data_IF_978028961716
#
_entry.id   IF_978028961716
#
_cell.length_a   1.000
_cell.length_b   1.000
_cell.length_c   1.000
_cell.angle_alpha   90.00
_cell.angle_beta   90.00
_cell.angle_gamma   90.00
#
_symmetry.space_group_name_H-M   'P 1'
#
loop_
_entity.id
_entity.type
_entity.pdbx_description
1 polymer ?
#
# COMPACT_ATOMS: atom_id res chain seq x y z
N UNK A 1 8.13 3.73 4.07
CA UNK A 1 7.25 5.12 4.41
C UNK A 1 6.52 5.58 5.07
N UNK A 2 6.40 6.95 5.67
CA UNK A 2 5.41 6.72 6.97
C UNK A 2 3.71 6.39 6.38
N UNK A 3 2.57 5.99 7.36
CA UNK A 3 1.63 5.14 7.14
C UNK A 3 0.94 5.85 5.98
N UNK A 4 0.18 7.09 6.15
CA UNK A 4 -0.47 7.98 5.78
C UNK A 4 0.22 8.53 4.19
N UNK A 5 1.52 8.48 3.96
CA UNK A 5 2.00 8.15 2.68
C UNK A 5 1.59 7.21 2.05
N UNK A 6 1.67 5.65 2.52
CA UNK A 6 1.57 4.46 1.93
C UNK A 6 0.12 3.95 1.98
N UNK A 7 -0.67 4.62 2.61
CA UNK A 7 -2.50 4.24 2.39
C UNK A 7 -3.09 5.62 1.46
N UNK A 8 -2.49 6.66 1.34
CA UNK A 8 -2.58 7.75 0.58
C UNK A 8 -2.36 7.15 -1.42
N UNK A 9 -0.83 6.91 -1.32
CA UNK A 9 -0.52 6.28 -2.31
C UNK A 9 -1.21 4.88 -3.06
N UNK A 10 -1.76 3.78 -2.32
CA UNK A 10 -2.20 3.06 -2.38
C UNK A 10 -3.79 3.39 -2.68
N UNK A 11 -4.55 3.88 -2.09
CA UNK A 11 -5.65 4.57 -2.71
C UNK A 11 -5.96 5.35 -3.80
N UNK A 12 -4.55 5.78 -4.39
CA UNK A 12 -4.69 7.20 -5.67
C UNK A 12 -4.82 5.66 -6.49
N UNK A 13 -3.97 4.79 -6.75
CA UNK A 13 -3.51 3.98 -7.65
C UNK A 13 -4.77 3.27 -7.42
N UNK A 14 -5.60 2.48 -6.65
CA UNK A 14 -6.80 2.10 -6.79
C UNK A 14 -8.06 2.86 -7.21
N UNK A 15 -7.76 4.06 -6.92
CA UNK A 15 -8.98 5.15 -7.90
C UNK A 15 -8.63 4.93 -8.75
N UNK A 16 -7.99 5.47 -9.27
CA UNK A 16 -6.81 5.72 -10.40
C UNK A 16 -7.60 4.49 -11.57
N UNK A 17 -7.99 3.29 -11.24
CA UNK A 17 -8.53 2.14 -12.11
C UNK A 17 -9.86 1.42 -12.23
N UNK A 18 -10.90 2.86 -11.07
CA UNK A 18 -12.24 2.62 -10.80
C UNK A 18 -12.84 3.17 -11.61
N UNK A 19 -14.27 2.94 -11.54
CA UNK A 19 -15.24 3.69 -11.92
C UNK A 19 -15.81 4.77 -10.95
N UNK A 20 -16.78 5.04 -11.48
CA UNK A 20 -17.26 6.72 -10.95
C UNK A 20 -17.86 6.18 -9.81
N UNK A 21 -18.85 5.12 -9.52
CA UNK A 21 -19.63 4.19 -8.73
C UNK A 21 -18.55 3.58 -7.54
N UNK A 22 -17.55 3.27 -8.22
CA UNK A 22 -16.53 2.20 -7.25
C UNK A 22 -15.57 2.97 -6.17
N UNK A 23 -14.98 4.59 -6.84
CA UNK A 23 -14.15 5.18 -6.25
C UNK A 23 -13.71 5.30 -4.57
N UNK A 24 -14.81 5.07 -3.79
CA UNK A 24 -14.62 5.25 -2.49
C UNK A 24 -14.52 4.34 -1.96
N UNK A 25 -15.33 2.86 -2.55
CA UNK A 25 -14.46 1.60 -2.34
C UNK A 25 -12.97 1.18 -2.81
N UNK A 26 -12.86 1.31 -3.97
CA UNK A 26 -11.56 1.35 -4.40
C UNK A 26 -10.28 2.58 -3.40
N UNK A 27 -10.94 3.72 -3.19
CA UNK A 27 -9.78 4.37 -2.23
C UNK A 27 -9.46 3.21 -0.75
N UNK A 28 -10.63 2.73 -0.09
CA UNK A 28 -10.42 2.20 0.83
C UNK A 28 -9.49 1.08 0.72
N UNK A 29 -10.15 0.01 -0.04
CA UNK A 29 -9.33 -1.10 -0.37
C UNK A 29 -7.76 -1.43 -0.83
N UNK A 30 -7.41 0.31 -1.71
CA UNK A 30 -6.25 0.37 -1.79
C UNK A 30 -5.42 1.08 -0.81
N UNK A 31 -5.88 1.92 0.35
CA UNK A 31 -5.60 2.13 1.20
C UNK A 31 -5.22 1.42 2.19
N UNK A 32 -5.58 0.09 2.84
CA UNK A 32 -5.80 -1.13 3.38
C UNK A 32 -4.79 -1.69 2.71
N UNK A 33 -4.68 -1.76 1.21
CA UNK A 33 -3.66 -2.47 0.75
C UNK A 33 -2.41 -2.16 0.85
N UNK A 34 -1.93 -0.94 0.41
CA UNK A 34 -1.04 0.43 1.11
C UNK A 34 -0.27 0.18 2.32
N UNK A 35 -1.33 0.31 3.19
CA UNK A 35 -0.85 -0.08 4.67
C UNK A 35 -0.57 -1.35 5.29
N UNK A 36 -1.34 -2.28 4.86
CA UNK A 36 -1.03 -3.88 5.29
C UNK A 36 0.83 -4.43 4.86
N UNK A 37 1.48 -3.84 4.34
CA UNK A 37 2.78 -4.45 4.50
C UNK A 37 3.41 -4.41 5.85
N UNK A 38 3.54 -3.06 6.26
CA UNK A 38 3.86 -2.43 7.68
C UNK A 38 3.13 -3.66 8.97
N UNK A 39 1.97 -4.05 8.91
CA UNK A 39 2.13 -4.93 9.98
C UNK A 39 2.75 -6.27 10.28
N UNK A 40 4.01 -5.93 9.48
CA UNK A 40 5.03 -6.89 9.82
C UNK A 40 5.72 -6.39 10.83
N UNK A 41 5.66 -4.58 11.60
CA UNK A 41 6.46 -4.45 12.91
C UNK A 41 5.64 -5.48 14.34
N UNK A 42 4.60 -6.15 13.39
CA UNK A 42 4.29 -6.90 14.87
C UNK A 42 4.85 -8.16 15.17
N UNK A 43 5.44 -8.95 14.36
CA UNK A 43 6.67 -9.55 14.34
C UNK A 43 7.82 -9.30 15.01
N UNK A 44 7.69 -9.89 16.53
CA UNK A 44 8.93 -9.09 17.10
C UNK A 44 8.80 -10.23 18.64
N UNK A 45 9.94 -10.68 18.92
CA UNK A 45 10.26 -11.28 20.15
C UNK A 45 11.32 -10.54 21.50
N UNK A 46 10.25 -11.06 22.64
CA UNK A 46 11.01 -10.87 23.60
C UNK A 46 12.08 -11.05 24.35
N UNK A 47 12.64 -12.26 23.53
CA UNK A 47 14.36 -12.80 23.97
C UNK A 47 14.86 -12.83 22.61
N UNK A 48 14.44 -11.89 21.42
CA UNK A 48 15.16 -11.48 20.50
C UNK A 48 15.31 -10.71 19.71
N UNK A 49 15.54 -8.96 20.06
CA UNK A 49 15.32 -7.84 19.82
C UNK A 49 16.00 -7.23 18.29
N UNK A 50 16.25 -8.75 17.71
CA UNK A 50 16.98 -8.34 16.45
C UNK A 50 15.91 -9.10 15.53
N UNK A 51 15.04 -10.11 16.14
CA UNK A 51 13.88 -10.56 14.73
C UNK A 51 13.12 -9.11 14.18
N UNK A 52 12.75 -7.95 15.30
CA UNK A 52 12.21 -6.96 14.39
C UNK A 52 12.90 -6.59 12.86
N UNK A 53 14.06 -6.35 13.08
CA UNK A 53 15.21 -5.68 12.00
C UNK A 53 15.19 -6.72 10.99
N UNK A 54 15.35 -7.88 11.22
CA UNK A 54 15.59 -9.00 10.42
C UNK A 54 14.15 -8.95 9.46
N UNK A 55 12.95 -9.27 9.87
CA UNK A 55 11.65 -9.32 9.07
C UNK A 55 11.32 -8.18 8.73
N UNK A 56 11.45 -6.87 9.21
CA UNK A 56 10.99 -5.72 8.80
C UNK A 56 11.37 -5.15 7.36
N UNK A 57 10.57 -5.18 6.44
CA UNK A 57 10.87 -4.57 5.01
C UNK A 57 11.37 -6.09 4.58
N UNK A 58 10.78 -7.03 4.79
CA UNK A 58 11.39 -8.44 3.86
C UNK A 58 10.15 -8.80 3.05
N UNK A 59 9.42 -10.49 3.87
CA UNK A 59 9.00 -10.79 2.69
C UNK A 59 7.20 -10.41 2.25
N UNK A 60 7.22 -9.63 3.36
CA UNK A 60 5.92 -8.65 3.33
C UNK A 60 5.86 -7.62 2.20
N UNK A 61 6.93 -7.08 2.03
CA UNK A 61 7.30 -5.64 0.84
C UNK A 61 7.96 -6.62 -0.66
N UNK A 62 7.91 -7.68 -0.64
CA UNK A 62 8.70 -8.46 -1.63
C UNK A 62 8.02 -8.55 -2.74
N UNK A 63 8.09 -8.33 -4.17
CA UNK A 63 6.79 -8.25 -5.07
C UNK A 63 6.64 -9.58 -5.50
N UNK A 64 7.12 -10.55 -5.08
CA UNK A 64 6.45 -12.17 -5.08
C UNK A 64 5.32 -12.28 -4.01
N UNK A 65 5.22 -11.60 -2.91
CA UNK A 65 4.45 -11.72 -1.49
C UNK A 65 3.29 -10.76 -2.16
N UNK A 66 3.18 -9.24 -3.03
CA UNK A 66 2.31 -8.80 -3.19
C UNK A 66 0.96 -9.71 -3.21
N UNK A 67 0.80 -10.35 -4.61
CA UNK A 67 -0.80 -10.98 -4.59
C UNK A 67 -1.04 -12.05 -3.67
N UNK A 68 -0.19 -12.22 -2.68
CA UNK A 68 -0.60 -13.08 -1.46
C UNK A 68 -1.39 -12.35 -0.34
N UNK A 69 -0.18 -11.44 -0.25
CA UNK A 69 -0.69 -10.27 0.97
C UNK A 69 -1.89 -9.53 0.35
N UNK A 70 -2.06 -9.36 -0.71
CA UNK A 70 -3.45 -8.34 -1.27
C UNK A 70 -4.90 -9.28 -1.11
N UNK A 71 -4.33 -11.08 -1.02
CA UNK A 71 -5.63 -11.76 -1.37
C UNK A 71 -5.70 -11.56 0.39
N UNK A 72 -4.79 -12.34 1.22
CA UNK A 72 -5.53 -12.11 3.23
C UNK A 72 -5.59 -10.79 3.15
N UNK A 73 -5.40 -9.73 2.54
CA UNK A 73 -6.13 -8.77 3.23
C UNK A 73 -7.45 -8.29 2.40
N UNK A 74 -7.96 -8.84 1.44
CA UNK A 74 -9.19 -8.68 0.75
C UNK A 74 -10.33 -9.44 1.42
N UNK A 75 -9.46 -10.86 1.47
CA UNK A 75 -10.00 -11.94 2.67
C UNK A 75 -11.19 -11.17 4.10
N UNK A 76 -9.90 -10.80 4.27
CA UNK A 76 -10.38 -10.33 5.88
C UNK A 76 -11.36 -9.10 5.49
N UNK A 77 -10.96 -8.33 4.70
CA UNK A 77 -11.53 -7.00 5.12
C UNK A 77 -13.14 -6.78 4.08
N UNK A 78 -13.12 -7.72 2.81
CA UNK A 78 -13.61 -7.46 1.48
C UNK A 78 -15.30 -6.91 2.01
N UNK A 79 -15.99 -7.93 2.89
CA UNK A 79 -17.14 -7.62 3.69
C UNK A 79 -17.66 -6.61 4.38
N UNK A 80 -16.25 -6.26 5.03
CA UNK A 80 -16.69 -4.97 5.61
C UNK A 80 -16.89 -3.67 4.79
N UNK A 81 -15.84 -3.59 4.30
CA UNK A 81 -15.41 -2.41 3.51
C UNK A 81 -16.01 -2.42 2.04
N UNK A 82 -16.22 -3.23 1.26
CA UNK A 82 -16.32 -3.72 -0.15
C UNK A 82 -17.36 -4.23 -0.60
N UNK A 83 -18.05 -4.33 0.17
CA UNK A 83 -19.31 -5.64 0.26
C UNK A 83 -20.17 -5.69 -1.13
N UNK A 84 -20.54 -3.86 -1.46
CA UNK A 84 -20.82 -3.85 -2.99
C UNK A 84 -20.14 -4.00 -3.96
N UNK A 85 -18.89 -4.54 -3.99
CA UNK A 85 -18.45 -4.87 -5.05
C UNK A 85 -18.36 -6.80 -5.09
N UNK A 86 -17.96 -6.85 -6.69
CA UNK A 86 -17.55 -8.65 -6.46
C UNK A 86 -15.80 -8.59 -5.70
N UNK A 87 -15.86 -9.51 -4.90
CA UNK A 87 -14.49 -10.09 -4.16
C UNK A 87 -13.60 -10.07 -5.26
N UNK A 88 -13.05 -10.56 -6.93
CA UNK A 88 -12.43 -9.91 -7.74
C UNK A 88 -12.19 -8.59 -7.74
N UNK A 89 -12.71 -8.00 -8.02
CA UNK A 89 -12.64 -5.68 -7.92
C UNK A 89 -12.02 -5.43 -6.99
N UNK A 90 -12.69 -6.01 -5.78
CA UNK A 90 -11.89 -5.53 -3.79
C UNK A 90 -10.67 -6.23 -3.85
N UNK A 91 -10.11 -7.19 -4.56
CA UNK A 91 -8.61 -7.96 -5.06
C UNK A 91 -8.32 -7.16 -5.99
N UNK A 92 -8.13 -6.15 -6.81
CA UNK A 92 -7.45 -5.93 -8.21
C UNK A 92 -7.58 -4.58 -7.02
N UNK A 93 -8.26 -4.12 -6.52
CA UNK A 93 -8.14 -2.48 -5.95
C UNK A 93 -7.12 -2.68 -4.89
N UNK A 94 -7.05 -4.13 -4.07
CA UNK A 94 -6.02 -4.02 -2.62
C UNK A 94 -5.16 -4.46 -3.16
N UNK A 95 -4.91 -4.89 -4.68
CA UNK A 95 -4.01 -5.28 -4.82
C UNK A 95 -2.70 -4.41 -5.62
N UNK A 96 -3.41 -3.46 -6.45
CA UNK A 96 -2.74 -2.21 -6.97
C UNK A 96 -2.59 -1.36 -5.52
N UNK A 97 -3.00 -0.93 -4.53
CA UNK A 97 -2.58 -0.75 -3.21
C UNK A 97 -1.06 -1.32 -2.61
N UNK A 98 -1.18 -2.53 -2.43
CA UNK A 98 -0.17 -3.39 -1.93
C UNK A 98 0.93 -3.11 -2.63
N UNK A 99 0.37 -3.41 -4.16
CA UNK A 99 2.04 -3.10 -5.32
C UNK A 99 2.80 -2.17 -4.76
N UNK A 100 2.24 -0.70 -4.93
CA UNK A 100 2.93 0.16 -4.76
C UNK A 100 3.71 0.73 -3.27
N UNK A 101 3.55 -0.23 -2.32
CA UNK A 101 3.95 0.11 -0.72
C UNK A 101 5.56 -0.66 -1.02
N UNK A 102 6.06 -1.26 -1.01
CA UNK A 102 7.57 -1.82 -0.92
C UNK A 102 8.21 -1.21 -2.13
N UNK A 103 7.33 -0.97 -3.27
CA UNK A 103 7.84 0.24 -4.55
C UNK A 103 8.45 1.63 -3.89
N UNK A 104 7.87 2.40 -2.72
CA UNK A 104 7.32 3.61 -2.15
C UNK A 104 8.35 3.24 -1.16
N UNK A 105 9.18 2.85 -0.15
CA UNK A 105 10.13 2.41 0.25
C UNK A 105 11.23 2.46 -0.20
N UNK A 106 11.32 1.50 -1.13
CA UNK A 106 12.80 1.42 -2.34
C UNK A 106 13.29 2.93 -2.15
N UNK A 107 12.07 3.71 -2.53
CA UNK A 107 12.52 5.40 -2.88
C UNK A 107 12.98 6.19 -1.36
N UNK A 108 12.97 5.66 -0.53
CA UNK A 108 13.13 6.14 0.83
C UNK A 108 15.12 5.84 1.24
N UNK A 109 15.86 6.03 2.21
CA UNK A 109 17.05 6.02 2.25
C UNK A 109 17.28 4.64 3.20
N UNK A 110 16.07 4.15 3.72
CA UNK A 110 16.00 2.61 4.50
C UNK A 110 16.17 1.40 3.85
N UNK A 111 15.14 1.44 2.37
CA UNK A 111 14.72 0.47 2.02
C UNK A 111 14.24 -0.31 2.02
N UNK A 112 14.20 -1.69 0.98
CA UNK A 112 13.58 -2.82 1.28
C UNK A 112 14.07 -3.86 0.36
N UNK A 113 13.87 -5.06 0.74
CA UNK A 113 13.98 -6.29 0.12
C UNK A 113 12.98 -6.65 -0.68
N UNK A 114 12.71 -5.78 -2.10
CA UNK A 114 12.01 -6.04 -3.31
C UNK A 114 12.03 -7.71 -3.76
N UNK A 115 12.95 -8.15 -4.11
CA UNK A 115 13.02 -9.23 -4.66
C UNK A 115 13.57 -10.35 -3.76
N UNK A 116 13.24 -10.17 -2.47
CA UNK A 116 12.97 -11.53 -1.82
C UNK A 116 12.51 -12.60 -2.33
N UNK A 117 12.52 -13.99 -1.90
CA UNK A 117 13.81 -14.39 -1.40
C UNK A 117 15.15 -14.93 -2.11
N UNK A 118 14.50 -13.93 -3.45
CA UNK A 118 16.29 -14.10 -4.18
C UNK A 118 17.56 -13.61 -4.00
N UNK A 119 17.02 -12.65 -3.30
CA UNK A 119 17.97 -12.01 -2.93
C UNK A 119 18.12 -10.85 -1.41
N UNK A 120 18.13 -10.71 -0.98
CA UNK A 120 18.63 -10.04 0.52
C UNK A 120 19.11 -8.71 0.57
N UNK A 121 19.03 -8.02 -0.58
CA UNK A 121 19.71 -7.04 -1.19
C UNK A 121 18.59 -5.86 -0.89
N UNK A 122 18.79 -5.04 0.16
CA UNK A 122 18.03 -3.88 0.56
C UNK A 122 18.19 -2.86 -0.69
N UNK A 123 17.01 -2.78 -1.76
CA UNK A 123 17.03 -1.29 -2.64
C UNK A 123 16.41 -0.10 -2.26
N UNK A 124 17.34 0.69 -2.00
CA UNK A 124 17.10 2.41 -1.64
C UNK A 124 17.28 3.00 -2.63
N UNK A 125 16.59 3.89 -3.32
CA UNK A 125 16.44 5.26 -4.35
C UNK A 125 17.25 6.25 -3.89
N UNK A 126 16.69 6.57 -2.30
CA UNK A 126 17.04 8.18 -1.78
C UNK A 126 16.69 8.81 -2.17
N UNK A 127 15.62 9.20 -3.19
CA UNK A 127 14.61 10.20 -3.27
C UNK A 127 13.92 10.76 -2.74
N UNK A 128 13.31 10.30 -2.12
CA UNK A 128 11.85 10.30 -0.75
C UNK A 128 12.17 10.49 0.24
N UNK A 129 11.95 11.54 1.12
CA UNK A 129 12.24 11.13 2.67
C UNK A 129 11.32 10.26 3.50
N UNK A 130 11.17 10.13 4.43
CA UNK A 130 10.69 8.75 5.21
C UNK A 130 9.14 9.54 5.64
N UNK A 131 9.06 10.93 6.02
CA UNK A 131 8.13 11.78 6.20
C UNK A 131 8.22 12.57 5.21
N UNK A 132 7.27 12.56 4.23
CA UNK A 132 7.75 14.27 3.49
C UNK A 132 6.05 14.87 3.11
N UNK A 133 5.83 15.58 3.61
CA UNK A 133 4.58 16.58 3.71
C UNK A 133 4.19 16.91 2.06
N UNK A 134 5.14 17.54 1.45
CA UNK A 134 4.90 18.30 0.22
C UNK A 134 4.57 17.13 -0.65
N UNK A 135 5.08 15.83 -0.34
CA UNK A 135 4.96 14.94 -1.49
C UNK A 135 3.32 14.31 -1.07
N UNK A 136 3.13 14.24 0.14
CA UNK A 136 1.69 13.82 0.84
C UNK A 136 0.77 14.32 0.60
N UNK A 137 0.68 15.73 1.25
CA UNK A 137 -0.37 16.38 1.23
C UNK A 137 -1.22 16.57 -0.35
N UNK A 138 -0.53 16.94 -1.22
CA UNK A 138 -1.04 17.05 -2.04
C UNK A 138 -1.95 15.63 -2.72
N UNK A 139 -1.33 14.49 -2.81
CA UNK A 139 -1.76 13.67 -3.25
C UNK A 139 -3.07 12.83 -2.58
N UNK A 140 -3.01 13.32 -0.92
CA UNK A 140 -4.09 13.10 0.13
C UNK A 140 -5.42 14.27 -0.54
N UNK A 141 -5.02 15.66 -0.60
CA UNK A 141 -6.15 16.22 -0.98
C UNK A 141 -6.56 15.95 -2.44
N UNK A 142 -6.27 15.07 -3.68
CA UNK A 142 -6.42 14.86 -4.70
C UNK A 142 -7.23 13.49 -4.56
N UNK A 143 -7.10 12.35 -3.51
CA UNK A 143 -7.96 11.04 -3.08
C UNK A 143 -9.16 11.76 -2.21
N UNK A 144 -9.37 12.85 -1.72
CA UNK A 144 -10.18 13.10 -0.82
C UNK A 144 -11.00 13.78 -2.20
N UNK A 145 -10.78 14.56 -2.83
CA UNK A 145 -11.42 15.38 -3.40
C UNK A 145 -11.92 14.30 -4.94
N UNK A 146 -11.07 12.82 -4.93
CA UNK A 146 -11.62 12.24 -5.95
C UNK A 146 -13.42 11.61 -5.11
N UNK A 147 -13.16 11.31 -3.74
CA UNK A 147 -14.18 10.59 -3.22
C UNK A 147 -15.22 11.40 -3.44
N UNK A 148 -15.18 12.58 -2.45
CA UNK A 148 -15.85 13.30 -2.30
C UNK A 148 -16.82 14.00 -4.16
N UNK A 149 -15.90 13.54 -5.41
CA UNK A 149 -16.46 14.50 -6.78
C UNK A 149 -17.03 12.97 -7.14
N UNK A 150 -16.58 11.99 -6.82
CA UNK A 150 -16.67 10.64 -7.64
C UNK A 150 -15.95 10.80 -8.47
N UNK A 151 -15.07 11.02 -8.81
CA UNK A 151 -13.97 11.18 -10.09
C UNK A 151 -12.43 10.65 -9.96
N UNK A 152 -12.54 9.29 -10.93
CA UNK A 152 -10.96 8.55 -10.58
C UNK A 152 -10.38 9.82 -10.96
N UNK A 153 -10.72 10.04 -12.27
CA UNK A 153 -9.92 11.41 -13.16
C UNK A 153 -8.84 11.72 -12.24
N UNK A 154 -9.22 12.28 -10.93
CA UNK A 154 -8.47 13.34 -9.69
C UNK A 154 -7.69 12.32 -9.24
N UNK A 155 -7.30 11.05 -9.38
CA UNK A 155 -6.59 10.18 -8.88
C UNK A 155 -5.58 9.51 -10.25
N UNK A 156 -5.44 9.79 -11.08
CA UNK A 156 -4.73 9.45 -12.29
C UNK A 156 -3.94 10.90 -12.52
N UNK A 157 -3.94 12.03 -11.91
CA UNK A 157 -3.23 13.20 -12.11
C UNK A 157 -2.78 13.45 -10.93
N UNK A 158 -2.95 12.69 -9.97
CA UNK A 158 -2.25 12.81 -8.73
C UNK A 158 -0.50 11.99 -8.51
#
# INVERSE_FOLDING_TARGET
MDPVSQGTWGATFAQSAARKDQVKAAALMGCLGGLAPDLDVFIFSSTDPLLFLEYHRQFTHALIFIPIGALIVTTVVHRIVARNLPFRQAYLFCLLGYATHGLLDACTTYGTMLLWPFSDSRIAWNNVSIIDPLFTLPILALVILGVRRRSPWLARIA
#
